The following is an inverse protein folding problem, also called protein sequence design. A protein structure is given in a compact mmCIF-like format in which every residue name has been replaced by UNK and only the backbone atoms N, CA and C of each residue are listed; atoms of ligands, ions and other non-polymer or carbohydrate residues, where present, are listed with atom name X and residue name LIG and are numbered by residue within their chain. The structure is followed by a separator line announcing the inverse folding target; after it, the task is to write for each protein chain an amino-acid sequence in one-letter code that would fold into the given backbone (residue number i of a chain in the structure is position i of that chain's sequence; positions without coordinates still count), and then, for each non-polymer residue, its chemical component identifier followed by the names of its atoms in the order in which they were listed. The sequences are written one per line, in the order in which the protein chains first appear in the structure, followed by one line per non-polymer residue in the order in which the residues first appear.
data_IF_911753253877
#
_entry.id   IF_911753253877
#
_cell.length_a   1.000
_cell.length_b   1.000
_cell.length_c   1.000
_cell.angle_alpha   90.00
_cell.angle_beta   90.00
_cell.angle_gamma   90.00
#
_symmetry.space_group_name_H-M   'P 1'
#
loop_
_entity.id
_entity.type
_entity.pdbx_description
1 polymer ?
#
# COMPACT_ATOMS: atom_id res chain seq x y z
N UNK A 1 6.39 -1.13 -20.65
CA UNK A 1 6.29 0.35 -18.94
C UNK A 1 7.59 1.05 -18.26
N UNK A 2 8.74 0.04 -18.17
CA UNK A 2 9.77 1.14 -17.75
C UNK A 2 10.44 1.98 -18.47
N UNK A 3 10.38 2.05 -19.94
CA UNK A 3 11.08 3.14 -20.63
C UNK A 3 9.93 4.43 -20.87
N UNK A 4 8.82 3.97 -20.55
CA UNK A 4 7.50 4.96 -20.46
C UNK A 4 7.62 5.83 -19.28
N UNK A 5 8.21 4.96 -17.55
CA UNK A 5 8.06 5.79 -16.47
C UNK A 5 8.93 6.82 -16.65
N UNK A 6 10.97 6.05 -16.96
CA UNK A 6 11.91 6.89 -17.22
C UNK A 6 11.37 8.26 -17.84
N UNK A 7 10.96 8.35 -19.26
CA UNK A 7 10.22 9.73 -19.60
C UNK A 7 9.78 10.06 -19.13
N UNK A 8 8.52 10.03 -18.10
CA UNK A 8 7.96 10.52 -17.50
C UNK A 8 8.43 10.90 -15.78
N UNK A 9 9.59 10.31 -15.34
CA UNK A 9 10.42 10.60 -14.56
C UNK A 9 11.14 11.66 -14.52
N UNK A 10 11.51 12.18 -15.77
CA UNK A 10 12.41 13.14 -16.36
C UNK A 10 11.64 14.68 -16.26
N UNK A 11 10.38 14.45 -16.27
CA UNK A 11 9.61 15.78 -16.73
C UNK A 11 8.82 15.79 -15.32
N UNK A 12 8.83 15.25 -14.47
CA UNK A 12 7.89 15.31 -12.86
C UNK A 12 8.89 16.64 -12.32
N UNK A 13 8.22 17.88 -11.95
CA UNK A 13 8.39 19.34 -11.10
C UNK A 13 8.08 18.71 -9.40
N UNK A 14 8.66 18.41 -8.71
CA UNK A 14 8.67 18.01 -7.25
C UNK A 14 7.80 18.59 -6.65
N UNK A 15 7.53 20.12 -7.00
CA UNK A 15 6.86 21.05 -6.22
C UNK A 15 5.47 20.57 -6.92
N UNK A 16 5.20 20.08 -8.01
CA UNK A 16 3.57 20.07 -8.08
C UNK A 16 2.91 18.34 -7.68
N UNK A 17 4.28 17.58 -6.72
CA UNK A 17 3.93 16.24 -6.48
C UNK A 17 2.49 16.50 -5.71
N UNK A 18 1.03 15.79 -5.56
CA UNK A 18 0.11 15.81 -4.22
C UNK A 18 0.55 14.66 -3.79
N UNK A 19 -0.48 14.48 -2.55
CA UNK A 19 -0.20 13.95 -1.29
C UNK A 19 0.06 12.28 -1.88
N UNK A 20 -0.79 12.26 -2.86
CA UNK A 20 -1.26 10.51 -3.28
C UNK A 20 -0.08 10.05 -4.28
N UNK A 21 0.26 11.16 -4.76
CA UNK A 21 1.43 10.83 -5.48
C UNK A 21 2.74 9.99 -4.83
N UNK A 22 3.20 10.52 -3.26
CA UNK A 22 4.12 10.56 -2.42
C UNK A 22 3.83 8.92 -2.44
N UNK A 23 2.47 8.80 -1.75
CA UNK A 23 1.93 7.42 -1.34
C UNK A 23 1.75 6.68 -2.32
N UNK A 24 2.04 6.89 -3.50
CA UNK A 24 1.98 5.48 -4.87
C UNK A 24 3.23 5.53 -4.74
N UNK A 25 4.15 6.27 -4.85
CA UNK A 25 5.62 6.25 -4.50
C UNK A 25 6.37 5.39 -4.11
N UNK A 26 5.88 5.62 -2.48
CA UNK A 26 6.22 4.64 -1.25
C UNK A 26 5.77 3.49 -1.56
N UNK A 27 4.32 3.01 -1.81
CA UNK A 27 3.61 1.76 -1.89
C UNK A 27 4.48 1.32 -2.50
N UNK A 28 4.77 1.85 -4.11
CA UNK A 28 5.83 1.03 -5.57
C UNK A 28 7.05 0.66 -4.75
N UNK A 29 7.88 1.41 -4.37
CA UNK A 29 8.79 1.03 -3.43
C UNK A 29 9.15 0.06 -2.38
N UNK A 30 7.71 -0.27 -1.92
CA UNK A 30 7.40 -1.49 -0.79
C UNK A 30 7.21 -2.45 -1.24
N UNK A 31 6.51 -2.89 -3.00
CA UNK A 31 6.58 -3.68 -3.48
C UNK A 31 4.42 -3.79 -3.59
N UNK A 32 3.99 -2.96 -3.01
CA UNK A 32 2.32 -2.87 -2.45
C UNK A 32 1.79 -2.42 -3.69
N UNK A 33 0.96 -3.41 -4.03
CA UNK A 33 0.25 -3.52 -4.93
C UNK A 33 -1.22 -3.50 -4.72
N UNK A 34 -2.52 -3.38 -5.74
CA UNK A 34 -3.92 -3.09 -5.21
C UNK A 34 -4.35 -4.75 -4.84
N UNK A 35 -3.78 -5.80 -5.08
CA UNK A 35 -4.25 -7.19 -5.03
C UNK A 35 -3.73 -7.45 -3.30
N UNK A 36 -2.40 -7.25 -3.38
CA UNK A 36 -1.76 -7.76 -2.15
C UNK A 36 -1.91 -6.70 -0.92
N UNK A 37 -2.44 -5.86 -1.02
CA UNK A 37 -3.19 -4.68 -0.04
C UNK A 37 -4.25 -5.53 0.32
N UNK A 38 -5.32 -5.57 -0.58
CA UNK A 38 -6.26 -6.66 -0.37
C UNK A 38 -6.52 -7.80 0.02
N UNK A 39 -5.28 -8.82 0.21
CA UNK A 39 -5.19 -9.89 0.33
C UNK A 39 -5.07 -9.17 1.71
N UNK A 40 -3.77 -8.56 2.09
CA UNK A 40 -3.69 -8.57 3.60
C UNK A 40 -4.08 -7.95 4.34
N UNK A 41 -5.66 -7.07 4.07
CA UNK A 41 -6.35 -6.58 4.45
C UNK A 41 -7.75 -7.71 4.90
N UNK A 42 -7.53 -8.24 4.37
CA UNK A 42 -8.83 -9.62 4.10
C UNK A 42 -8.73 -10.93 4.44
N UNK A 43 -7.36 -11.28 4.66
CA UNK A 43 -6.86 -12.83 4.78
C UNK A 43 -6.68 -12.84 5.93
N UNK A 44 -6.69 -14.59 6.73
CA UNK A 44 -6.89 -15.21 7.72
C UNK A 44 -5.48 -15.24 7.63
N UNK A 45 -4.55 -15.13 8.79
CA UNK A 45 -3.12 -15.21 9.05
C UNK A 45 -2.70 -16.67 8.94
N UNK A 46 -1.88 -16.69 7.57
CA UNK A 46 -1.39 -18.08 7.61
C UNK A 46 0.42 -17.50 7.33
N UNK A 47 0.89 -17.00 8.37
CA UNK A 47 3.10 -16.55 8.26
C UNK A 47 2.90 -15.62 7.77
N UNK A 48 3.42 -14.60 8.14
CA UNK A 48 4.88 -13.82 8.62
C UNK A 48 4.80 -12.52 8.04
N UNK A 49 4.85 -11.26 9.07
CA UNK A 49 5.84 -10.21 9.08
C UNK A 49 5.00 -9.25 8.92
N UNK A 50 4.46 -7.86 9.85
CA UNK A 50 4.84 -6.76 9.95
C UNK A 50 4.43 -5.89 9.34
N UNK A 51 2.87 -5.40 9.46
CA UNK A 51 2.51 -4.57 9.34
C UNK A 51 0.86 -4.79 10.47
N UNK A 52 0.36 -3.81 10.93
CA UNK A 52 -0.64 -3.62 11.26
C UNK A 52 -2.10 -3.71 10.97
N UNK A 53 -1.95 -4.96 10.17
CA UNK A 53 -3.19 -5.00 8.53
C UNK A 53 -4.16 -5.80 9.57
N UNK A 54 -5.49 -5.36 9.49
CA UNK A 54 -6.59 -6.68 9.89
C UNK A 54 -6.37 -7.75 9.42
N UNK A 55 -5.72 -8.23 8.91
CA UNK A 55 -6.11 -9.86 8.76
C UNK A 55 -6.39 -10.53 9.85
N UNK A 56 -7.27 -11.19 9.53
CA UNK A 56 -8.31 -12.27 10.21
C UNK A 56 -9.39 -12.28 10.48
N UNK A 57 -10.28 -12.85 11.44
CA UNK A 57 -11.73 -13.01 11.43
C UNK A 57 -12.56 -11.28 11.69
N UNK A 58 -13.92 -11.41 11.46
CA UNK A 58 -14.44 -10.37 11.26
C UNK A 58 -14.09 -9.32 12.86
N UNK A 59 -14.27 -10.04 13.88
CA UNK A 59 -14.38 -9.65 15.11
C UNK A 59 -13.06 -8.98 14.83
N UNK A 60 -11.99 -9.60 14.88
CA UNK A 60 -10.53 -8.80 15.01
C UNK A 60 -10.25 -7.65 14.36
N UNK A 61 -10.87 -7.53 12.88
CA UNK A 61 -11.53 -6.54 12.49
C UNK A 61 -11.87 -5.51 12.28
N UNK A 62 -12.62 -5.64 13.26
CA UNK A 62 -13.68 -4.61 13.94
C UNK A 62 -12.77 -3.88 15.21
N UNK A 63 -12.12 -4.71 16.32
CA UNK A 63 -11.35 -4.24 17.39
C UNK A 63 -9.80 -3.48 16.69
N UNK A 64 -9.64 -3.65 15.93
CA UNK A 64 -8.45 -3.31 14.98
C UNK A 64 -8.93 -1.60 14.42
N UNK A 65 -10.29 -1.34 14.24
CA UNK A 65 -11.18 0.01 13.47
C UNK A 65 -11.14 0.93 14.61
N UNK A 66 -12.27 -0.41 15.72
CA UNK A 66 -12.36 0.43 16.73
C UNK A 66 -10.92 1.37 17.42
N UNK A 67 -9.83 0.93 17.44
CA UNK A 67 -8.56 1.24 17.99
C UNK A 67 -7.53 1.97 17.36
N UNK A 68 -8.58 2.74 15.86
CA UNK A 68 -7.58 3.85 15.10
C UNK A 68 -7.86 5.29 15.69
#
# INVERSE_FOLDING_TARGET
MTEFRNEIESLKVVDRQSEHDRIHAANLQMGIDKYSTLRKSAAESYTYHVYKSGAGATKTRVQVFDGL
#
